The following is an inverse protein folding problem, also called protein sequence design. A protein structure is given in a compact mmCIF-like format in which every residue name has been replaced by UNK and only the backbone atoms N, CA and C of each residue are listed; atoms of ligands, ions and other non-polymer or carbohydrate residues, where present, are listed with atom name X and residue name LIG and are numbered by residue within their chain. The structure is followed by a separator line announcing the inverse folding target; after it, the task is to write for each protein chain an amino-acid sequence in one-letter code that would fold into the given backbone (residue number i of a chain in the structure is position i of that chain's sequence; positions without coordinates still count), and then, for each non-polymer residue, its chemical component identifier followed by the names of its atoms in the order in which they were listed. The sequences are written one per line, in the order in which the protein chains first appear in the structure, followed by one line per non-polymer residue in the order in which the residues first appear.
data_IF_835992736293
#
_entry.id   IF_835992736293
#
_cell.length_a   1.000
_cell.length_b   1.000
_cell.length_c   1.000
_cell.angle_alpha   90.00
_cell.angle_beta   90.00
_cell.angle_gamma   90.00
#
_symmetry.space_group_name_H-M   'P 1'
#
loop_
_entity.id
_entity.type
_entity.pdbx_description
1 polymer ?
#
# COMPACT_ATOMS: atom_id res chain seq x y z
N UNK A 1 6.18 23.63 25.32
CA UNK A 1 6.04 22.12 25.63
C UNK A 1 5.08 21.82 24.39
N UNK A 2 5.83 22.11 22.96
CA UNK A 2 4.70 21.68 22.13
C UNK A 2 4.87 20.88 21.22
N UNK A 3 4.51 19.59 21.18
CA UNK A 3 4.36 18.54 20.74
C UNK A 3 4.16 17.77 19.04
N UNK A 4 5.33 18.02 18.42
CA UNK A 4 5.11 18.03 16.40
C UNK A 4 4.60 16.72 16.72
N UNK A 5 3.38 16.36 16.67
CA UNK A 5 2.74 15.60 15.54
C UNK A 5 3.17 15.52 14.52
N UNK A 6 4.69 15.02 14.01
CA UNK A 6 5.14 14.57 12.31
C UNK A 6 4.61 13.75 12.31
N UNK A 7 3.29 13.69 11.11
CA UNK A 7 2.93 12.71 10.65
C UNK A 7 3.91 12.01 9.66
N UNK A 8 4.20 10.74 9.34
CA UNK A 8 5.07 10.01 8.54
C UNK A 8 4.35 9.85 7.22
N UNK A 9 4.58 10.45 6.64
CA UNK A 9 4.07 10.45 4.97
C UNK A 9 4.32 9.21 4.83
N UNK A 10 4.61 8.15 4.61
CA UNK A 10 5.39 6.88 4.06
C UNK A 10 4.92 7.48 2.00
N UNK A 11 6.27 8.32 1.41
CA UNK A 11 5.84 7.96 -0.06
C UNK A 11 6.12 6.79 -0.49
N UNK A 12 4.99 5.77 -0.26
CA UNK A 12 4.69 5.03 -0.94
C UNK A 12 4.71 6.32 -2.52
N UNK A 13 5.55 5.74 -3.33
CA UNK A 13 6.03 6.42 -4.70
C UNK A 13 4.13 6.19 -5.69
N UNK A 14 2.81 6.91 -4.73
CA UNK A 14 1.86 6.45 -5.52
C UNK A 14 2.06 7.53 -6.46
N UNK A 15 2.20 7.53 -7.91
CA UNK A 15 1.82 8.75 -9.18
C UNK A 15 0.41 9.02 -8.25
N UNK A 16 0.54 9.86 -8.32
CA UNK A 16 -0.85 10.53 -8.18
C UNK A 16 -1.28 10.85 -9.69
N UNK A 17 -2.01 9.89 -10.23
CA UNK A 17 -2.73 9.71 -11.43
C UNK A 17 -3.91 10.58 -11.22
N UNK A 18 -3.30 11.99 -11.55
CA UNK A 18 -4.72 13.03 -11.52
C UNK A 18 -5.93 12.33 -11.51
N UNK A 19 -6.64 13.48 -10.55
CA UNK A 19 -8.09 12.57 -10.40
C UNK A 19 -8.74 12.47 -11.47
N UNK A 20 -9.50 10.86 -11.84
CA UNK A 20 -9.73 10.52 -12.80
C UNK A 20 -10.73 11.61 -13.46
N UNK A 21 -10.75 11.85 -14.77
CA UNK A 21 -11.36 12.77 -15.48
C UNK A 21 -12.83 12.09 -15.09
N UNK A 22 -13.27 12.84 -14.72
CA UNK A 22 -15.19 12.94 -14.42
C UNK A 22 -15.37 13.87 -15.84
N UNK A 23 -15.17 13.56 -17.00
CA UNK A 23 -15.39 13.85 -18.54
C UNK A 23 -15.55 13.02 -19.69
N UNK A 24 -15.33 11.82 -19.14
CA UNK A 24 -15.97 10.68 -19.77
C UNK A 24 -17.48 10.42 -19.52
N UNK A 25 -17.90 10.51 -18.27
CA UNK A 25 -19.36 10.06 -17.90
C UNK A 25 -20.16 11.28 -17.54
N UNK A 26 -21.47 10.92 -18.23
CA UNK A 26 -22.10 12.27 -18.11
C UNK A 26 -23.49 12.64 -16.88
N UNK A 27 -23.43 13.78 -16.38
CA UNK A 27 -24.31 13.67 -15.58
C UNK A 27 -25.93 13.60 -15.97
N UNK A 28 -26.62 13.05 -15.52
CA UNK A 28 -28.19 13.15 -15.89
C UNK A 28 -28.87 13.77 -15.72
N UNK A 29 -28.62 14.62 -14.70
CA UNK A 29 -29.40 15.86 -14.40
C UNK A 29 -28.49 17.16 -13.91
N UNK A 30 -28.86 18.29 -13.74
CA UNK A 30 -28.50 19.78 -13.61
C UNK A 30 -28.01 19.65 -11.57
N UNK A 31 -29.11 19.19 -11.36
CA UNK A 31 -28.71 18.59 -9.61
C UNK A 31 -27.56 17.67 -9.52
N UNK A 32 -27.56 16.76 -10.40
CA UNK A 32 -25.99 16.24 -10.45
C UNK A 32 -24.96 16.89 -10.77
N UNK A 33 -24.74 17.48 -12.14
CA UNK A 33 -23.95 18.16 -12.45
C UNK A 33 -23.54 19.39 -10.80
N UNK A 34 -24.39 19.83 -10.47
CA UNK A 34 -23.95 21.05 -9.08
C UNK A 34 -23.19 20.29 -8.35
N UNK A 35 -24.28 18.95 -7.32
CA UNK A 35 -23.19 18.12 -7.08
C UNK A 35 -21.87 17.62 -6.98
N UNK A 36 -21.34 17.48 -8.05
CA UNK A 36 -20.34 16.61 -8.87
C UNK A 36 -19.46 17.74 -8.58
N UNK A 37 -19.96 19.20 -9.02
CA UNK A 37 -19.07 20.79 -9.27
C UNK A 37 -18.61 20.88 -7.05
N UNK A 38 -19.59 20.63 -6.93
CA UNK A 38 -19.06 20.65 -5.44
C UNK A 38 -18.05 19.91 -4.74
N UNK A 39 -17.99 18.78 -5.16
CA UNK A 39 -16.49 17.79 -5.21
C UNK A 39 -15.53 18.52 -5.41
N UNK A 40 -15.54 18.69 -6.76
CA UNK A 40 -14.39 19.73 -7.32
C UNK A 40 -13.94 21.02 -6.82
N UNK A 41 -14.54 22.01 -6.34
CA UNK A 41 -14.65 22.73 -5.79
C UNK A 41 -14.38 23.12 -4.01
N UNK A 42 -14.67 21.26 -3.02
CA UNK A 42 -14.36 21.38 -1.98
C UNK A 42 -12.47 21.60 -2.01
N UNK A 43 -12.70 22.45 -0.47
CA UNK A 43 -11.23 23.13 -0.38
C UNK A 43 -10.86 22.02 0.89
N UNK A 44 -11.08 21.26 1.63
CA UNK A 44 -10.47 20.66 2.72
C UNK A 44 -11.25 19.08 2.32
N UNK A 45 -10.36 18.01 2.00
CA UNK A 45 -10.25 16.65 2.13
C UNK A 45 -12.07 16.42 3.25
N UNK A 46 -12.53 17.10 4.11
CA UNK A 46 -13.38 16.66 4.44
C UNK A 46 -14.72 17.07 4.11
N UNK A 47 -14.86 18.70 3.94
CA UNK A 47 -15.46 19.02 2.53
C UNK A 47 -16.20 18.23 1.37
N UNK A 48 -14.92 17.41 0.93
CA UNK A 48 -14.62 16.65 -0.38
C UNK A 48 -15.42 15.15 0.25
N UNK A 49 -14.93 14.74 0.79
CA UNK A 49 -15.68 13.55 1.45
C UNK A 49 -17.15 13.69 1.71
N UNK A 50 -17.85 15.10 2.07
CA UNK A 50 -19.13 15.25 1.85
C UNK A 50 -19.71 15.55 1.13
N UNK A 51 -19.17 16.21 0.12
CA UNK A 51 -19.77 16.83 -0.97
C UNK A 51 -20.11 14.76 -1.79
N UNK A 52 -18.79 14.02 -2.02
CA UNK A 52 -18.88 12.66 -2.14
C UNK A 52 -19.80 12.06 -2.09
N UNK A 53 -19.82 12.05 -0.22
CA UNK A 53 -21.48 11.16 0.25
C UNK A 53 -22.61 11.89 -0.76
N UNK A 54 -23.09 13.33 -0.71
CA UNK A 54 -23.79 13.75 -0.98
C UNK A 54 -24.18 13.25 -2.32
N UNK A 55 -23.54 13.23 -3.23
CA UNK A 55 -23.51 12.57 -4.74
C UNK A 55 -23.93 11.11 -4.79
N UNK A 56 -23.41 10.37 -3.75
CA UNK A 56 -23.84 8.95 -3.80
C UNK A 56 -24.84 8.37 -2.99
N UNK A 57 -25.24 9.42 -2.04
CA UNK A 57 -26.62 9.08 -1.41
C UNK A 57 -27.90 9.92 -2.63
N UNK A 58 -27.87 11.15 -3.09
CA UNK A 58 -28.90 11.48 -3.74
C UNK A 58 -29.15 11.61 -4.96
N UNK A 59 -28.14 10.58 -5.57
CA UNK A 59 -27.35 10.14 -7.34
C UNK A 59 -27.42 8.57 -7.19
N UNK A 60 -27.90 7.36 -6.87
CA UNK A 60 -27.39 6.32 -6.16
C UNK A 60 -27.29 5.21 -7.82
N UNK A 61 -27.81 6.48 -8.71
CA UNK A 61 -27.95 5.65 -9.97
C UNK A 61 -26.67 6.05 -11.36
N UNK A 62 -25.54 7.32 -10.22
CA UNK A 62 -24.93 8.49 -11.14
C UNK A 62 -23.93 7.24 -11.70
N UNK A 63 -23.24 7.58 -13.21
CA UNK A 63 -22.14 6.96 -13.74
C UNK A 63 -21.07 6.77 -12.76
N UNK A 64 -20.72 8.11 -11.77
CA UNK A 64 -19.20 8.55 -11.18
C UNK A 64 -19.35 7.81 -9.88
N UNK A 65 -20.26 6.72 -9.68
CA UNK A 65 -19.99 6.00 -8.48
C UNK A 65 -18.60 5.55 -8.11
N UNK A 66 -18.18 4.29 -8.98
CA UNK A 66 -16.79 4.11 -8.46
C UNK A 66 -15.73 5.04 -8.36
N UNK A 67 -15.98 5.94 -9.95
CA UNK A 67 -15.01 6.90 -9.58
C UNK A 67 -15.11 8.00 -8.00
N UNK A 68 -16.11 7.85 -7.50
CA UNK A 68 -16.10 8.93 -6.41
C UNK A 68 -15.59 8.04 -4.89
N UNK A 69 -16.14 6.72 -5.21
CA UNK A 69 -15.99 5.75 -3.77
C UNK A 69 -14.35 6.36 -3.80
N UNK A 70 -13.74 5.49 -4.95
CA UNK A 70 -12.26 5.30 -5.02
C UNK A 70 -11.70 6.65 -4.65
N UNK A 71 -12.21 8.10 -4.98
CA UNK A 71 -11.53 9.20 -4.85
C UNK A 71 -11.39 9.29 -2.64
N UNK A 72 -12.71 8.85 -2.04
CA UNK A 72 -13.18 8.57 -1.12
C UNK A 72 -11.95 8.02 -0.37
N UNK A 73 -12.37 6.86 -0.54
CA UNK A 73 -10.92 5.59 -0.25
C UNK A 73 -9.42 6.49 -0.49
N UNK A 74 -8.92 7.09 -1.09
CA UNK A 74 -7.53 7.62 -1.47
C UNK A 74 -7.55 9.05 -0.49
N UNK A 75 -8.67 9.66 0.02
CA UNK A 75 -8.37 10.63 1.02
C UNK A 75 -8.94 10.37 2.45
N UNK A 76 -8.99 9.35 2.78
CA UNK A 76 -9.12 8.67 3.61
C UNK A 76 -7.71 7.88 4.45
N UNK A 77 -7.15 7.14 3.03
CA UNK A 77 -6.03 6.86 2.99
C UNK A 77 -4.43 7.99 3.35
N UNK A 78 -4.50 8.69 2.73
CA UNK A 78 -4.53 9.95 2.97
C UNK A 78 -4.37 10.98 3.85
N UNK A 79 -5.12 11.00 4.91
CA UNK A 79 -5.40 11.22 6.42
C UNK A 79 -5.34 10.08 7.21
N UNK A 80 -4.89 8.86 6.89
CA UNK A 80 -4.02 7.43 8.15
C UNK A 80 -5.68 7.12 8.77
N UNK A 81 -7.00 7.54 8.14
CA UNK A 81 -8.13 6.73 8.75
C UNK A 81 -8.71 5.76 8.11
N UNK A 82 -7.56 4.72 8.83
CA UNK A 82 -7.67 2.83 8.47
C UNK A 82 -9.49 2.60 8.10
N UNK A 83 -9.84 3.04 8.99
CA UNK A 83 -11.60 2.45 9.25
C UNK A 83 -12.05 2.76 8.39
N UNK A 84 -12.30 4.33 8.06
CA UNK A 84 -13.25 4.84 6.31
C UNK A 84 -12.52 4.20 5.07
N UNK A 85 -10.80 4.10 5.27
CA UNK A 85 -10.24 3.69 4.21
C UNK A 85 -10.79 2.29 3.53
N UNK A 86 -10.40 1.32 5.13
CA UNK A 86 -11.24 -0.45 4.35
C UNK A 86 -12.78 -0.16 4.47
N UNK A 87 -13.67 0.94 5.18
CA UNK A 87 -15.15 0.75 4.44
C UNK A 87 -15.06 0.95 3.19
N UNK A 88 -14.22 2.57 2.29
CA UNK A 88 -14.61 2.71 1.25
C UNK A 88 -13.96 1.87 -0.12
N UNK A 89 -12.86 1.31 0.57
CA UNK A 89 -12.22 -0.14 -0.09
C UNK A 89 -13.67 -1.20 -0.30
N UNK A 90 -14.16 -1.43 0.55
CA UNK A 90 -15.01 -2.51 0.17
C UNK A 90 -16.07 -2.28 -0.21
N UNK A 91 -17.04 -1.21 -0.05
CA UNK A 91 -17.89 -0.43 -1.26
C UNK A 91 -17.29 -0.65 -2.37
N UNK A 92 -16.01 -0.30 -2.81
CA UNK A 92 -15.85 -0.60 -4.37
C UNK A 92 -15.72 -1.71 -4.61
N UNK A 93 -15.01 -3.06 -4.06
CA UNK A 93 -15.28 -4.22 -4.36
C UNK A 93 -17.01 -4.84 -4.49
N UNK A 94 -17.92 -3.79 -3.42
CA UNK A 94 -19.36 -4.63 -3.96
C UNK A 94 -19.44 -3.91 -5.42
N UNK A 95 -19.23 -2.86 -5.58
CA UNK A 95 -19.57 -2.36 -6.75
C UNK A 95 -18.88 -2.86 -8.18
N UNK A 96 -17.16 -3.45 -7.98
CA UNK A 96 -16.35 -4.02 -9.00
C UNK A 96 -15.20 -5.09 -7.95
N UNK A 97 -16.13 -6.17 -8.12
CA UNK A 97 -14.88 -7.24 -7.33
C UNK A 97 -13.66 -7.37 -7.59
N UNK A 98 -13.53 -6.71 -8.76
CA UNK A 98 -12.07 -7.22 -9.63
C UNK A 98 -11.27 -5.65 -9.64
N UNK A 99 -11.91 -4.62 -8.57
CA UNK A 99 -10.87 -3.66 -9.07
C UNK A 99 -9.91 -3.72 -7.66
N UNK A 100 -8.45 -3.65 -8.79
CA UNK A 100 -7.06 -3.63 -8.32
C UNK A 100 -6.56 -2.74 -7.12
N UNK A 101 -7.37 -1.84 -7.36
CA UNK A 101 -6.95 -0.57 -6.53
C UNK A 101 -7.24 -0.79 -5.18
N UNK A 102 -8.52 -1.48 -5.08
CA UNK A 102 -9.55 -1.68 -3.66
C UNK A 102 -8.90 -3.19 -3.12
N UNK A 103 -8.19 -4.06 -3.74
CA UNK A 103 -8.20 -5.28 -3.52
C UNK A 103 -6.39 -5.26 -2.97
N UNK A 104 -5.69 -4.34 -3.54
CA UNK A 104 -4.23 -3.95 -2.81
C UNK A 104 -4.25 -3.16 -1.37
N UNK A 105 -5.58 -2.57 -1.41
CA UNK A 105 -5.70 -1.21 -0.49
C UNK A 105 -6.08 -2.13 0.86
N UNK A 106 -6.72 -2.93 0.69
CA UNK A 106 -7.29 -3.95 1.48
C UNK A 106 -6.71 -4.95 2.25
N UNK A 107 -5.92 -5.47 1.10
CA UNK A 107 -4.53 -6.36 1.65
C UNK A 107 -3.76 -5.84 2.46
N UNK A 108 -3.15 -4.71 1.71
CA UNK A 108 -2.30 -3.81 2.82
C UNK A 108 -2.32 -3.15 4.18
N UNK A 109 -3.44 -2.65 4.12
CA UNK A 109 -3.99 -1.88 5.27
C UNK A 109 -4.45 -2.74 5.95
N UNK A 110 -4.83 -4.00 5.69
CA UNK A 110 -5.05 -5.18 7.47
C UNK A 110 -4.13 -5.66 7.24
N UNK A 111 -2.91 -5.93 6.43
CA UNK A 111 -1.81 -6.43 6.83
C UNK A 111 -1.08 -5.56 7.91
N UNK A 112 -1.25 -3.99 7.64
CA UNK A 112 -0.38 -2.59 8.22
C UNK A 112 -1.08 -2.88 10.03
N UNK A 113 -2.14 -3.14 9.77
CA UNK A 113 -3.24 -2.37 11.30
C UNK A 113 -3.30 -4.20 12.07
N UNK A 114 -2.70 -5.40 11.26
CA UNK A 114 -2.62 -6.56 12.11
C UNK A 114 -2.05 -6.71 12.50
N UNK A 115 -1.72 -7.40 14.44
CA UNK A 115 -1.05 -7.18 15.16
C UNK A 115 -0.40 -9.01 15.36
N UNK A 116 0.13 -9.12 16.22
CA UNK A 116 1.26 -10.46 16.29
C UNK A 116 0.05 -11.37 17.58
N UNK A 117 -0.61 -10.26 18.56
CA UNK A 117 -1.70 -10.86 19.39
C UNK A 117 -3.09 -10.49 19.00
N UNK A 118 -3.64 -10.51 18.24
CA UNK A 118 -4.62 -10.44 17.61
C UNK A 118 -5.38 -11.69 17.38
N UNK A 119 -6.97 -11.53 18.28
CA UNK A 119 -7.44 -12.88 18.10
C UNK A 119 -8.30 -13.43 16.82
N UNK A 120 -8.14 -12.57 15.85
CA UNK A 120 -8.37 -12.57 14.94
C UNK A 120 -7.49 -12.39 13.90
N UNK A 121 -6.34 -12.66 14.13
CA UNK A 121 -5.04 -12.39 13.39
C UNK A 121 -4.89 -13.27 12.06
N UNK A 122 -5.03 -14.81 11.85
CA UNK A 122 -5.53 -15.82 11.23
C UNK A 122 -6.42 -15.68 10.14
N UNK A 123 -7.60 -14.94 10.68
CA UNK A 123 -8.80 -14.65 10.00
C UNK A 123 -8.42 -13.32 8.62
N UNK A 124 -7.86 -12.28 9.50
CA UNK A 124 -7.68 -11.63 8.57
C UNK A 124 -6.26 -11.22 7.84
N UNK A 125 -5.51 -11.84 8.17
CA UNK A 125 -3.92 -12.67 7.09
C UNK A 125 -4.86 -13.31 6.21
N UNK A 126 -5.56 -14.44 6.43
CA UNK A 126 -6.61 -15.15 5.56
C UNK A 126 -7.01 -14.06 4.17
N UNK A 127 -7.24 -12.99 4.57
CA UNK A 127 -8.40 -12.21 3.85
C UNK A 127 -7.21 -11.46 2.66
N UNK A 128 -6.17 -11.17 3.61
CA UNK A 128 -4.90 -10.65 3.03
C UNK A 128 -4.52 -11.53 1.49
N UNK A 129 -4.34 -12.70 2.28
CA UNK A 129 -3.43 -13.34 1.15
C UNK A 129 -4.39 -13.65 -0.23
N UNK A 130 -6.31 -13.71 0.56
CA UNK A 130 -7.28 -13.40 -1.23
C UNK A 130 -7.31 -12.42 -1.98
N UNK A 131 -7.39 -11.26 -0.84
CA UNK A 131 -7.10 -9.81 -2.06
C UNK A 131 -5.39 -9.41 -2.51
N UNK A 132 -4.78 -10.08 -2.14
CA UNK A 132 -3.19 -10.03 -2.65
C UNK A 132 -3.19 -11.12 -4.01
N UNK A 133 -3.43 -11.71 -3.49
CA UNK A 133 -3.56 -12.74 -4.97
C UNK A 133 -4.60 -12.42 -5.83
N UNK A 134 -6.15 -11.90 -5.39
CA UNK A 134 -6.80 -11.55 -6.35
C UNK A 134 -6.80 -10.13 -7.64
N UNK A 135 -5.52 -8.91 -6.72
CA UNK A 135 -4.85 -8.04 -6.81
C UNK A 135 -3.99 -8.71 -8.43
N UNK A 136 -3.03 -9.59 -7.46
CA UNK A 136 -2.19 -9.83 -8.76
C UNK A 136 -2.53 -10.56 -9.76
N UNK A 137 -3.36 -11.27 -10.20
CA UNK A 137 -4.00 -11.64 -11.31
C UNK A 137 -4.96 -10.76 -11.78
N UNK A 138 -5.45 -9.59 -11.44
CA UNK A 138 -6.28 -9.11 -12.36
C UNK A 138 -5.33 -7.27 -12.47
N UNK A 139 -3.70 -7.02 -11.82
CA UNK A 139 -2.90 -6.25 -11.88
C UNK A 139 -2.68 -5.96 -14.04
N UNK A 140 -2.37 -7.28 -14.30
CA UNK A 140 -1.65 -7.63 -15.90
C UNK A 140 -2.83 -6.87 -16.95
N UNK A 141 -3.76 -6.86 -16.06
CA UNK A 141 -4.95 -6.89 -17.63
C UNK A 141 -5.61 -5.10 -17.01
N UNK A 142 -5.71 -4.65 -15.86
CA UNK A 142 -6.28 -3.58 -15.18
C UNK A 142 -6.34 -2.42 -16.03
N UNK A 143 -7.41 -2.13 -16.50
CA UNK A 143 -7.71 -0.88 -17.30
C UNK A 143 -7.29 0.19 -17.46
N UNK A 144 -6.65 0.94 -18.20
CA UNK A 144 -6.24 2.44 -17.87
C UNK A 144 -7.46 3.37 -16.91
N UNK A 145 -7.43 4.22 -15.82
CA UNK A 145 -8.57 4.95 -15.61
C UNK A 145 -8.54 6.14 -16.41
N UNK A 146 -7.74 6.66 -17.41
CA UNK A 146 -8.09 7.39 -18.09
C UNK A 146 -7.41 7.24 -19.88
N UNK A 147 -7.91 7.15 -20.54
CA UNK A 147 -7.43 7.44 -22.01
C UNK A 147 -5.69 7.75 -22.37
N UNK A 148 -5.74 8.95 -21.65
CA UNK A 148 -4.55 10.19 -22.40
C UNK A 148 -3.23 9.41 -20.99
N UNK A 149 -3.33 8.25 -20.94
CA UNK A 149 -2.36 7.91 -19.77
C UNK A 149 -1.20 7.30 -20.95
N UNK A 150 -0.21 7.50 -20.96
CA UNK A 150 0.76 6.76 -22.06
C UNK A 150 0.61 5.18 -21.31
N UNK A 151 0.75 4.11 -22.69
CA UNK A 151 0.95 3.10 -22.27
C UNK A 151 1.95 2.32 -21.20
N UNK A 152 2.80 3.03 -21.42
CA UNK A 152 4.37 2.76 -20.91
C UNK A 152 4.06 2.93 -19.00
N UNK A 153 3.29 4.29 -19.06
CA UNK A 153 3.03 4.80 -17.75
C UNK A 153 2.52 3.92 -16.45
N UNK A 154 1.14 3.46 -17.57
CA UNK A 154 0.22 2.34 -17.18
C UNK A 154 0.89 1.46 -17.13
N UNK A 155 1.78 0.20 -17.91
CA UNK A 155 2.20 -0.51 -17.47
C UNK A 155 3.24 -0.64 -16.66
N UNK A 156 3.89 0.72 -16.03
CA UNK A 156 4.73 0.65 -15.02
C UNK A 156 3.36 0.57 -13.83
N UNK A 157 2.60 1.34 -13.85
CA UNK A 157 1.63 1.69 -12.66
C UNK A 157 1.25 -0.23 -12.42
N UNK A 158 0.99 -1.02 -13.07
CA UNK A 158 0.54 -2.37 -12.99
C UNK A 158 1.90 -3.18 -12.65
N UNK A 159 2.40 -3.19 -12.79
CA UNK A 159 4.12 -3.44 -11.88
C UNK A 159 4.11 -3.57 -10.69
N UNK A 160 3.29 -1.93 -10.20
CA UNK A 160 3.99 -1.86 -9.03
C UNK A 160 2.45 -2.05 -8.13
N UNK A 161 1.25 -2.36 -9.21
CA UNK A 161 0.01 -2.69 -8.55
C UNK A 161 0.41 -4.38 -7.79
N UNK A 162 1.67 -5.13 -8.90
CA UNK A 162 1.50 -6.63 -8.63
C UNK A 162 2.49 -6.24 -7.02
N UNK A 163 3.49 -5.55 -7.09
CA UNK A 163 4.48 -5.17 -5.72
C UNK A 163 3.88 -5.20 -4.52
N UNK A 164 2.82 -4.03 -4.92
CA UNK A 164 2.06 -3.88 -3.54
C UNK A 164 1.05 -5.27 -2.67
N UNK A 165 0.95 -5.82 -3.75
CA UNK A 165 0.19 -7.30 -3.51
C UNK A 165 1.23 -8.03 -3.00
N UNK A 166 2.61 -8.15 -3.32
CA UNK A 166 3.65 -9.24 -3.03
C UNK A 166 4.08 -8.51 -1.67
N UNK A 167 4.29 -7.21 -1.54
CA UNK A 167 4.42 -6.36 0.21
C UNK A 167 3.60 -7.18 0.83
N UNK A 168 2.25 -6.96 0.57
CA UNK A 168 1.07 -7.36 1.60
C UNK A 168 1.12 -8.53 2.08
N UNK A 169 1.73 -9.95 0.92
CA UNK A 169 1.91 -11.03 1.18
C UNK A 169 3.25 -11.48 2.23
N UNK A 170 4.00 -10.52 2.08
CA UNK A 170 5.35 -10.78 2.71
C UNK A 170 5.45 -10.15 3.80
N UNK A 171 4.06 -9.21 4.03
CA UNK A 171 3.99 -8.47 5.73
C UNK A 171 3.16 -9.51 6.36
N UNK A 172 2.04 -10.38 5.96
CA UNK A 172 1.20 -11.12 6.29
C UNK A 172 2.07 -12.90 6.57
N UNK A 173 2.86 -13.38 5.61
CA UNK A 173 3.75 -14.18 6.17
C UNK A 173 4.77 -13.78 7.24
N UNK A 174 5.34 -12.96 7.53
CA UNK A 174 6.10 -11.81 8.70
C UNK A 174 5.42 -12.19 9.95
N UNK A 175 4.00 -11.49 9.97
CA UNK A 175 3.00 -11.70 11.10
C UNK A 175 3.35 -12.99 11.72
N UNK A 176 3.00 -13.97 10.48
CA UNK A 176 2.87 -15.54 10.97
C UNK A 176 4.37 -16.20 11.09
N UNK A 177 5.18 -15.79 11.28
CA UNK A 177 6.36 -15.74 11.62
C UNK A 177 7.21 -16.79 9.94
N UNK A 178 6.69 -16.94 9.22
CA UNK A 178 7.35 -17.32 7.84
C UNK A 178 8.18 -16.63 7.23
N UNK A 179 9.44 -16.66 7.96
CA UNK A 179 10.36 -15.28 7.53
C UNK A 179 10.98 -15.92 6.02
N UNK A 180 11.36 -17.09 5.70
CA UNK A 180 11.23 -17.28 4.22
C UNK A 180 10.23 -16.49 2.90
N UNK A 181 9.34 -17.14 3.17
CA UNK A 181 7.93 -17.04 2.33
C UNK A 181 8.11 -15.42 2.22
N UNK A 182 8.09 -14.62 3.80
CA UNK A 182 8.61 -13.01 3.77
C UNK A 182 9.38 -12.36 2.88
N UNK A 183 10.11 -13.26 3.28
CA UNK A 183 11.54 -12.36 2.22
C UNK A 183 11.40 -12.52 0.75
N UNK A 184 11.28 -14.09 0.17
CA UNK A 184 10.65 -14.32 -1.28
C UNK A 184 9.77 -13.34 -1.75
N UNK A 185 8.19 -13.22 -0.73
CA UNK A 185 7.45 -12.28 -1.12
C UNK A 185 8.41 -10.48 -1.52
N UNK A 186 9.02 -10.21 -0.63
CA UNK A 186 9.63 -8.93 -0.78
C UNK A 186 10.48 -8.94 -1.90
N UNK A 187 11.11 -10.30 -2.08
CA UNK A 187 12.00 -10.21 -3.38
C UNK A 187 11.17 -9.85 -4.77
N UNK A 188 9.99 -10.73 -4.76
CA UNK A 188 9.17 -10.87 -5.85
C UNK A 188 8.28 -9.52 -5.98
N UNK A 189 8.20 -8.27 -4.86
CA UNK A 189 7.91 -7.14 -4.75
C UNK A 189 8.84 -6.31 -5.62
N UNK A 190 10.15 -6.74 -5.52
CA UNK A 190 11.42 -5.86 -5.42
C UNK A 190 11.63 -6.22 -7.21
N UNK A 191 11.38 -7.40 -7.84
CA UNK A 191 11.68 -8.32 -8.84
C UNK A 191 10.80 -7.55 -9.63
N UNK A 192 9.03 -7.03 -9.50
CA UNK A 192 8.05 -6.86 -10.06
C UNK A 192 8.17 -5.38 -9.91
N UNK A 193 8.23 -4.70 -9.51
CA UNK A 193 7.79 -3.77 -9.27
C UNK A 193 8.84 -2.22 -9.62
N UNK A 194 8.13 -1.52 -11.16
CA UNK A 194 9.00 -0.58 -12.12
C UNK A 194 9.48 0.44 -11.10
N UNK A 195 8.97 0.72 -9.80
CA UNK A 195 9.48 1.58 -8.96
C UNK A 195 9.71 0.98 -7.76
N UNK A 196 11.36 1.52 -7.32
CA UNK A 196 11.78 0.88 -6.46
C UNK A 196 11.82 1.56 -4.89
N UNK A 197 11.14 1.17 -4.00
CA UNK A 197 10.52 1.55 -2.76
C UNK A 197 11.60 1.44 -1.91
N UNK A 198 12.53 2.10 -1.45
CA UNK A 198 13.60 1.47 0.18
C UNK A 198 12.99 0.74 1.01
N UNK A 199 11.51 1.45 1.45
CA UNK A 199 10.91 0.67 2.45
C UNK A 199 10.49 -1.02 2.12
N UNK A 200 10.89 -1.05 0.89
CA UNK A 200 10.55 -2.89 0.68
C UNK A 200 11.55 -3.60 1.01
N UNK A 201 13.11 -3.20 0.93
CA UNK A 201 14.03 -3.24 0.57
C UNK A 201 14.67 -3.14 2.34
N UNK A 202 13.89 -2.30 3.19
CA UNK A 202 14.10 -2.79 4.86
C UNK A 202 13.25 -3.73 4.76
N UNK A 203 12.00 -4.00 4.95
CA UNK A 203 11.24 -5.34 5.31
C UNK A 203 12.03 -6.82 4.62
N UNK A 204 12.25 -6.41 3.65
CA UNK A 204 13.29 -7.87 2.78
C UNK A 204 14.41 -8.14 3.70
N UNK A 205 15.19 -6.73 4.34
CA UNK A 205 16.55 -6.76 5.19
C UNK A 205 16.05 -7.48 6.81
N UNK A 206 14.64 -7.05 7.07
CA UNK A 206 14.43 -7.51 8.42
C UNK A 206 13.94 -8.49 8.10
N UNK A 207 13.31 -9.20 7.28
CA UNK A 207 12.89 -10.59 7.05
C UNK A 207 13.82 -11.71 6.86
N UNK A 208 14.97 -11.33 6.28
CA UNK A 208 15.95 -12.46 5.88
C UNK A 208 16.65 -12.15 7.78
N UNK A 209 16.75 -11.39 8.09
CA UNK A 209 17.42 -10.68 9.78
C UNK A 209 16.71 -11.92 10.72
N UNK A 210 15.22 -12.21 10.65
CA UNK A 210 14.46 -12.79 11.04
C UNK A 210 14.77 -14.75 10.88
N UNK A 211 14.68 -14.36 9.57
CA UNK A 211 15.17 -15.69 9.06
C UNK A 211 16.71 -16.60 8.93
N UNK A 212 17.49 -15.31 10.20
CA UNK A 212 18.99 -15.65 10.79
C UNK A 212 20.13 -15.86 9.45
N UNK A 213 19.31 -15.05 8.21
CA UNK A 213 20.07 -14.61 6.69
C UNK A 213 20.83 -13.92 7.14
N UNK A 214 21.69 -13.65 7.45
CA UNK A 214 22.86 -12.83 8.46
C UNK A 214 23.46 -11.89 7.06
N UNK A 215 23.89 -12.46 6.25
CA UNK A 215 24.82 -11.43 4.91
C UNK A 215 23.68 -10.98 4.05
N UNK A 216 22.39 -11.73 3.66
CA UNK A 216 21.74 -11.01 2.86
C UNK A 216 20.96 -10.26 3.39
N UNK A 217 20.67 -10.18 4.60
CA UNK A 217 19.97 -9.03 5.98
C UNK A 217 20.80 -7.74 5.17
N UNK A 218 22.50 -8.28 5.66
CA UNK A 218 23.11 -6.75 5.20
C UNK A 218 22.88 -6.19 4.22
N UNK A 219 23.12 -7.13 3.25
CA UNK A 219 22.73 -6.22 1.51
C UNK A 219 21.66 -5.85 1.68
N UNK A 220 20.55 -6.08 2.12
CA UNK A 220 19.58 -5.32 1.67
C UNK A 220 19.07 -4.07 2.50
N UNK A 221 19.99 -4.30 3.44
CA UNK A 221 19.73 -3.10 4.50
C UNK A 221 20.82 -2.07 3.71
N UNK A 222 21.88 -2.75 3.18
CA UNK A 222 22.83 -1.30 2.09
C UNK A 222 22.22 -0.43 1.07
N UNK A 223 21.21 -1.71 0.37
CA UNK A 223 20.17 -1.41 -0.76
C UNK A 223 19.47 -0.47 -0.24
N UNK A 224 18.97 -0.52 0.89
CA UNK A 224 18.34 0.47 1.66
C UNK A 224 18.46 1.82 2.31
N UNK A 225 19.70 1.80 2.20
CA UNK A 225 20.57 2.71 2.50
C UNK A 225 21.13 3.30 1.41
N UNK A 226 21.50 3.21 0.60
CA UNK A 226 22.20 3.82 -0.78
C UNK A 226 20.54 4.52 -1.38
N UNK A 227 19.75 3.78 -1.78
CA UNK A 227 18.34 4.56 -2.37
C UNK A 227 18.12 5.76 -2.15
N UNK A 228 18.51 6.87 -3.44
CA UNK A 228 18.52 8.40 -3.19
C UNK A 228 17.06 8.77 -2.86
N UNK A 229 16.10 8.02 -2.83
CA UNK A 229 14.39 8.34 -2.27
C UNK A 229 14.41 8.07 -0.69
N UNK A 230 15.23 7.20 -0.56
CA UNK A 230 15.18 6.75 1.11
C UNK A 230 15.17 7.85 2.11
N UNK A 231 14.19 8.04 2.75
CA UNK A 231 13.51 8.84 3.52
C UNK A 231 14.75 8.57 4.94
N UNK A 232 14.72 10.33 5.60
CA UNK A 232 15.49 9.90 6.41
C UNK A 232 15.50 8.86 7.55
N UNK A 233 13.81 8.35 8.30
CA UNK A 233 13.12 7.39 8.78
C UNK A 233 14.01 5.90 8.42
N UNK A 234 13.60 5.72 7.08
CA UNK A 234 14.43 4.75 6.38
C UNK A 234 15.73 4.51 6.73
N UNK A 235 16.50 5.14 6.22
CA UNK A 235 18.26 5.32 6.61
C UNK A 235 18.09 4.98 8.27
N UNK A 236 17.43 5.88 8.87
CA UNK A 236 17.59 5.46 10.28
C UNK A 236 17.48 3.88 10.96
N UNK A 237 16.39 3.52 10.28
CA UNK A 237 16.00 2.25 10.53
C UNK A 237 17.08 0.98 10.04
N UNK A 238 17.18 1.24 9.19
CA UNK A 238 18.63 0.45 8.21
C UNK A 238 19.69 0.44 8.76
N UNK A 239 20.24 1.29 9.49
CA UNK A 239 21.45 1.53 9.92
C UNK A 239 21.23 0.70 11.57
N UNK A 240 20.43 0.71 12.14
CA UNK A 240 20.17 0.57 13.50
C UNK A 240 19.73 -1.19 12.97
N UNK A 241 19.96 -1.59 12.21
CA UNK A 241 19.29 -2.91 11.91
C UNK A 241 20.26 -3.80 11.18
N UNK A 242 21.70 -2.83 10.10
CA UNK A 242 22.30 -3.30 10.07
C UNK A 242 23.48 -3.57 11.24
N UNK A 243 23.51 -2.44 11.97
CA UNK A 243 24.34 -2.53 13.10
C UNK A 243 23.93 -3.75 14.38
N UNK A 244 22.51 -4.33 14.30
CA UNK A 244 22.33 -5.61 14.77
C UNK A 244 22.41 -6.63 13.64
N UNK A 245 22.23 -6.99 12.96
CA UNK A 245 23.18 -8.01 11.93
C UNK A 245 23.95 -8.59 12.33
N UNK A 246 25.43 -7.19 12.78
CA UNK A 246 26.79 -6.95 12.74
C UNK A 246 27.27 -7.89 13.71
N UNK A 247 26.14 -7.53 15.27
CA UNK A 247 25.96 -8.05 16.14
C UNK A 247 26.06 -9.54 16.38
N UNK A 248 24.84 -9.92 15.48
CA UNK A 248 24.58 -11.09 15.42
C UNK A 248 25.66 -12.47 14.76
N UNK A 249 26.05 -11.79 13.87
CA UNK A 249 27.65 -12.13 12.52
C UNK A 249 28.53 -12.62 14.27
N UNK A 250 28.91 -11.36 14.48
CA UNK A 250 30.00 -11.63 15.83
C UNK A 250 29.98 -12.85 16.44
N UNK A 251 28.79 -13.04 17.34
CA UNK A 251 28.36 -13.51 18.48
C UNK A 251 28.18 -14.62 17.96
N UNK A 252 27.77 -15.17 16.48
CA UNK A 252 27.75 -16.44 16.10
C UNK A 252 28.99 -17.12 15.52
N UNK A 253 30.27 -16.24 15.41
CA UNK A 253 31.31 -16.48 15.05
C UNK A 253 32.31 -16.96 16.20
N UNK A 254 32.43 -16.42 17.28
CA UNK A 254 32.55 -17.08 18.32
C UNK A 254 32.24 -18.09 18.81
N UNK A 255 33.56 -19.11 18.77
CA UNK A 255 33.29 -20.92 19.26
C UNK A 255 32.87 -20.56 20.63
N UNK A 256 31.83 -21.68 20.91
CA UNK A 256 31.42 -21.97 22.65
C UNK A 256 32.53 -22.04 23.35
N UNK A 257 32.95 -21.37 24.39
CA UNK A 257 33.74 -21.08 25.31
C UNK A 257 33.78 -22.64 26.06
N UNK A 258 36.13 -22.83 25.52
CA UNK A 258 35.91 -23.94 25.84
C UNK A 258 36.38 -23.33 27.46
N UNK A 259 35.81 -24.44 28.39
CA UNK A 259 36.17 -24.68 30.17
C UNK A 259 37.24 -25.04 30.00
#
# INVERSE_FOLDING_TARGET
MTRFRRVCALAAGIVVLGLPSLWAQKPKSKGEVAAIQAVQTAKTPDEQIKAIENVLTNFADTEFKNVLIQMAMQIEEQKGDFAQTVFYAERLLDADPKNVFALNVLASETARHTREFDLDKEEKLAKVDKWAKAALEGAPTAPKPRADIPDAQWDGARKDMQAQAYEAMGMAASLRKKYDESAADYKQAIAVGATQDPATQLRLGQALLDANKLDEAADAFDKALAAPNATPQVKSIATAKKDETAKRKAGAAKPPGGF
#
